data_IF_073036954393
#
_entry.id   IF_073036954393
#
_cell.length_a   1.000
_cell.length_b   1.000
_cell.length_c   1.000
_cell.angle_alpha   90.00
_cell.angle_beta   90.00
_cell.angle_gamma   90.00
#
_symmetry.space_group_name_H-M   'P 1'
#
loop_
_entity.id
_entity.type
_entity.pdbx_description
1 polymer ?
#
# COMPACT_ATOMS: atom_id res chain seq x y z
N UNK A 1 -13.55 -11.86 -14.81
CA UNK A 1 -13.50 -11.95 -16.27
C UNK A 1 -15.31 -12.39 -16.70
N UNK A 2 -15.68 -12.18 -18.12
CA UNK A 2 -16.93 -12.32 -18.64
C UNK A 2 -16.72 -13.56 -19.43
N UNK A 3 -15.94 -13.91 -19.75
CA UNK A 3 -15.77 -15.50 -20.93
C UNK A 3 -14.52 -16.33 -20.16
N UNK A 4 -14.94 -17.65 -20.93
CA UNK A 4 -14.15 -18.90 -19.84
C UNK A 4 -12.80 -18.83 -20.21
N UNK A 5 -11.86 -19.83 -19.65
CA UNK A 5 -10.49 -19.64 -20.50
C UNK A 5 -10.11 -20.23 -21.67
N UNK A 6 -9.15 -19.47 -22.61
CA UNK A 6 -9.36 -20.00 -23.72
C UNK A 6 -8.58 -21.37 -23.77
N UNK A 7 -9.03 -22.61 -24.06
CA UNK A 7 -8.82 -23.88 -24.15
C UNK A 7 -7.97 -24.43 -25.24
N UNK A 8 -7.86 -23.79 -26.17
CA UNK A 8 -6.48 -23.86 -27.24
C UNK A 8 -5.41 -22.09 -27.65
N UNK A 9 -4.42 -22.96 -28.04
CA UNK A 9 -3.39 -22.13 -28.18
C UNK A 9 -3.34 -21.13 -29.54
N UNK A 10 -3.23 -19.96 -29.91
CA UNK A 10 -3.03 -19.07 -30.99
C UNK A 10 -4.76 -18.67 -31.41
N UNK A 11 -5.76 -19.32 -30.82
CA UNK A 11 -7.08 -18.72 -31.29
C UNK A 11 -7.85 -17.52 -30.79
N UNK A 12 -6.69 -16.92 -29.60
CA UNK A 12 -7.98 -15.58 -28.91
C UNK A 12 -7.46 -14.49 -29.60
N UNK A 13 -8.12 -13.39 -29.82
CA UNK A 13 -8.08 -12.30 -30.51
C UNK A 13 -7.84 -11.01 -29.48
N UNK A 14 -7.99 -9.91 -30.12
CA UNK A 14 -8.55 -8.75 -28.99
C UNK A 14 -9.62 -8.63 -28.70
N UNK A 15 -10.71 -8.77 -29.78
CA UNK A 15 -12.00 -8.62 -29.54
C UNK A 15 -12.41 -9.81 -28.35
N UNK A 16 -11.72 -10.85 -28.26
CA UNK A 16 -11.63 -11.69 -27.16
C UNK A 16 -11.39 -11.46 -26.12
N UNK A 17 -10.87 -10.87 -25.61
CA UNK A 17 -9.80 -10.27 -24.47
C UNK A 17 -10.71 -9.20 -23.98
N UNK A 18 -11.12 -7.90 -24.78
CA UNK A 18 -12.34 -6.59 -24.73
C UNK A 18 -13.37 -7.43 -24.18
N UNK A 19 -14.14 -8.38 -24.85
CA UNK A 19 -15.39 -9.12 -24.38
C UNK A 19 -14.85 -9.85 -22.72
N UNK A 20 -13.76 -10.72 -22.46
CA UNK A 20 -13.55 -11.21 -21.56
C UNK A 20 -13.23 -10.14 -20.11
N UNK A 21 -12.53 -9.58 -20.50
CA UNK A 21 -12.11 -8.05 -19.42
C UNK A 21 -13.61 -7.36 -18.56
N UNK A 22 -13.40 -7.09 -17.54
CA UNK A 22 -14.80 -6.48 -16.93
C UNK A 22 -15.89 -5.15 -17.71
N UNK A 23 -16.98 -5.29 -17.65
CA UNK A 23 -17.73 -4.06 -18.61
C UNK A 23 -17.68 -2.78 -17.85
N UNK A 24 -18.15 -1.87 -18.33
CA UNK A 24 -17.76 -0.51 -17.93
C UNK A 24 -17.95 0.12 -16.37
N UNK A 25 -19.01 -1.08 -16.15
CA UNK A 25 -19.88 -0.49 -14.61
C UNK A 25 -18.85 -1.39 -13.95
N UNK A 26 -18.53 -2.18 -13.84
CA UNK A 26 -17.54 -3.31 -13.30
C UNK A 26 -16.37 -2.78 -12.91
N UNK A 27 -15.73 -1.98 -14.22
CA UNK A 27 -14.35 -1.47 -13.79
C UNK A 27 -14.59 -0.01 -13.46
N UNK A 28 -15.78 0.59 -13.62
CA UNK A 28 -16.05 1.78 -12.66
C UNK A 28 -15.77 1.66 -10.83
N UNK A 29 -16.82 0.69 -10.74
CA UNK A 29 -16.69 -0.10 -9.25
C UNK A 29 -15.24 -0.38 -8.90
N UNK A 30 -14.57 -0.88 -9.70
CA UNK A 30 -13.38 -1.22 -9.02
C UNK A 30 -12.39 -0.36 -8.84
N UNK A 31 -12.52 0.83 -10.19
CA UNK A 31 -11.95 1.76 -9.84
C UNK A 31 -11.59 2.94 -8.54
N UNK A 32 -13.60 3.00 -8.18
CA UNK A 32 -13.90 3.68 -7.62
C UNK A 32 -13.24 2.99 -5.68
N UNK A 33 -13.75 1.82 -6.12
CA UNK A 33 -13.18 0.65 -4.66
C UNK A 33 -11.70 0.75 -4.13
N UNK A 34 -10.97 0.01 -5.45
CA UNK A 34 -9.32 0.09 -5.08
C UNK A 34 -8.94 1.46 -4.95
N UNK A 35 -9.35 2.63 -5.22
CA UNK A 35 -8.86 4.27 -4.92
C UNK A 35 -8.82 4.65 -3.71
N UNK A 36 -10.43 4.54 -3.38
CA UNK A 36 -10.71 4.94 -1.84
C UNK A 36 -10.23 4.07 -0.58
N UNK A 37 -9.94 2.93 -1.02
CA UNK A 37 -9.14 2.18 0.12
C UNK A 37 -7.91 2.06 -0.10
N UNK A 38 -7.08 2.63 -1.07
CA UNK A 38 -5.48 3.05 -1.18
C UNK A 38 -5.38 4.79 -0.42
N UNK A 39 -5.87 5.38 -0.03
CA UNK A 39 -6.06 6.38 0.34
C UNK A 39 -5.53 6.95 2.26
N UNK A 40 -4.59 7.59 2.40
CA UNK A 40 -4.40 8.08 4.01
C UNK A 40 -5.55 8.56 4.43
N UNK A 41 -6.01 8.99 5.86
CA UNK A 41 -6.59 10.13 6.35
C UNK A 41 -5.87 11.22 6.15
N UNK A 42 -6.15 12.79 6.20
CA UNK A 42 -5.66 14.09 6.45
C UNK A 42 -4.33 13.69 8.03
N UNK A 43 -5.24 13.07 8.81
CA UNK A 43 -4.16 12.83 10.22
C UNK A 43 -4.13 11.98 10.66
N UNK A 44 -3.56 10.64 9.24
CA UNK A 44 -3.05 9.31 9.78
C UNK A 44 -2.19 9.42 10.53
N UNK A 45 -2.11 8.20 11.32
CA UNK A 45 -0.91 7.99 12.30
C UNK A 45 -0.04 6.64 11.73
N UNK A 46 1.47 7.04 11.69
CA UNK A 46 1.94 6.32 11.14
C UNK A 46 2.78 5.65 12.18
N UNK A 47 3.38 4.13 11.53
CA UNK A 47 3.94 3.52 12.62
C UNK A 47 5.10 3.94 13.40
N UNK A 48 5.02 4.29 14.67
CA UNK A 48 5.97 4.58 16.11
C UNK A 48 5.46 5.75 16.15
N UNK A 49 4.05 6.39 15.22
CA UNK A 49 3.74 7.83 16.00
C UNK A 49 2.77 7.26 17.20
N UNK A 50 2.83 8.07 18.16
CA UNK A 50 1.95 7.14 19.37
C UNK A 50 1.32 8.84 20.37
N UNK A 51 0.38 9.47 19.73
CA UNK A 51 0.19 10.40 20.73
C UNK A 51 -0.70 10.83 21.56
N UNK A 52 -1.61 9.39 21.40
CA UNK A 52 -2.16 8.78 22.85
C UNK A 52 -1.18 8.32 24.35
N UNK A 53 -0.41 9.33 25.00
CA UNK A 53 0.12 8.96 26.21
C UNK A 53 -0.83 7.82 27.13
N UNK A 54 -0.52 6.55 27.12
CA UNK A 54 -0.61 5.73 27.65
C UNK A 54 0.32 5.11 28.62
N UNK A 55 1.82 5.25 27.66
CA UNK A 55 2.71 4.69 28.82
C UNK A 55 3.56 6.34 29.13
N UNK A 56 3.56 6.28 30.26
CA UNK A 56 4.23 8.03 31.03
C UNK A 56 5.79 7.65 31.60
N UNK A 57 6.16 6.41 31.90
CA UNK A 57 7.00 5.87 32.43
C UNK A 57 8.47 6.33 31.24
N UNK A 58 9.56 6.59 32.04
CA UNK A 58 10.94 7.06 31.33
C UNK A 58 11.07 5.93 30.30
N UNK A 59 11.17 4.30 30.77
CA UNK A 59 11.99 3.56 30.26
C UNK A 59 11.58 3.40 28.93
N UNK A 60 10.45 2.85 28.66
CA UNK A 60 8.98 3.34 27.73
C UNK A 60 9.32 4.43 26.37
N UNK A 61 9.11 5.75 27.48
CA UNK A 61 9.61 6.21 26.34
C UNK A 61 10.99 6.46 25.52
N UNK A 62 11.68 6.26 26.44
CA UNK A 62 13.24 6.00 25.60
C UNK A 62 13.18 4.85 24.69
N UNK A 63 12.41 3.61 25.24
CA UNK A 63 12.30 2.31 24.09
C UNK A 63 11.64 3.18 22.56
N UNK A 64 10.40 4.02 22.87
CA UNK A 64 9.69 4.32 21.82
C UNK A 64 10.04 5.08 20.89
N UNK A 65 11.46 5.89 21.52
CA UNK A 65 12.02 6.85 21.24
C UNK A 65 13.31 6.23 19.86
N UNK A 66 14.10 5.14 20.34
CA UNK A 66 14.31 4.05 19.95
C UNK A 66 14.04 3.15 18.38
N UNK A 67 13.35 2.97 19.15
CA UNK A 67 12.35 1.97 17.74
C UNK A 67 11.76 3.39 16.46
N UNK A 68 11.47 4.44 16.95
CA UNK A 68 11.38 5.57 16.04
C UNK A 68 12.85 5.85 15.46
N UNK A 69 13.66 5.85 15.89
CA UNK A 69 15.15 6.64 15.15
C UNK A 69 15.21 5.18 14.30
N UNK A 70 14.84 3.86 14.51
CA UNK A 70 15.43 2.69 13.47
C UNK A 70 14.27 2.60 12.59
N UNK A 71 13.19 3.13 12.55
CA UNK A 71 12.36 3.42 11.58
C UNK A 71 12.92 4.19 10.61
N UNK A 72 13.61 5.22 11.23
CA UNK A 72 14.14 6.59 10.51
C UNK A 72 15.05 6.32 9.44
N UNK A 73 16.02 4.95 9.99
CA UNK A 73 17.32 4.77 9.11
C UNK A 73 16.27 3.27 8.09
N UNK A 74 15.72 2.75 8.28
CA UNK A 74 14.59 1.79 7.20
C UNK A 74 14.28 2.68 6.45
N UNK A 75 13.51 3.78 6.77
CA UNK A 75 13.29 4.70 5.49
C UNK A 75 13.98 5.50 5.06
N UNK A 76 15.14 5.99 5.14
CA UNK A 76 16.29 6.73 4.50
C UNK A 76 16.82 5.26 3.78
N UNK A 77 16.99 3.94 4.36
CA UNK A 77 17.49 2.87 3.69
C UNK A 77 16.67 2.87 2.17
N UNK A 78 15.36 2.61 2.65
CA UNK A 78 14.41 2.28 1.10
C UNK A 78 14.31 3.69 0.29
N UNK A 79 14.64 5.00 0.91
CA UNK A 79 14.40 5.58 -0.47
C UNK A 79 15.67 5.64 -1.28
N UNK A 80 16.83 5.23 -0.17
CA UNK A 80 18.16 5.16 -1.18
C UNK A 80 17.82 4.21 -2.16
N UNK A 81 17.73 2.70 -1.82
CA UNK A 81 17.43 1.70 -2.33
C UNK A 81 16.69 1.99 -3.64
N UNK A 82 15.23 2.89 -3.90
CA UNK A 82 14.66 3.27 -4.86
C UNK A 82 15.03 4.29 -5.37
N UNK A 83 16.19 5.33 -5.20
CA UNK A 83 16.42 6.58 -6.00
C UNK A 83 16.74 5.85 -7.54
N UNK A 84 17.18 4.55 -8.05
CA UNK A 84 17.62 4.34 -9.25
C UNK A 84 16.26 3.37 -9.91
N UNK A 85 15.30 2.82 -9.32
CA UNK A 85 14.62 1.97 -9.82
C UNK A 85 13.25 2.54 -10.61
N UNK A 86 13.13 1.88 -11.41
CA UNK A 86 12.45 1.75 -12.57
C UNK A 86 10.94 2.19 -12.26
N UNK A 87 10.79 1.36 -11.54
CA UNK A 87 9.78 1.27 -10.35
C UNK A 87 9.87 0.87 -8.84
N UNK A 88 10.14 1.97 -8.14
CA UNK A 88 10.39 2.04 -7.13
C UNK A 88 9.24 1.03 -5.59
N UNK A 89 9.22 0.84 -4.57
CA UNK A 89 8.81 0.30 -4.01
C UNK A 89 8.27 0.86 -2.46
N UNK A 90 7.68 1.72 -2.55
CA UNK A 90 7.29 2.20 -0.99
C UNK A 90 5.91 1.25 0.07
N UNK A 91 5.53 0.82 -0.29
CA UNK A 91 4.19 0.21 0.85
C UNK A 91 4.59 0.00 2.14
N UNK A 92 6.11 -0.41 2.39
CA UNK A 92 6.60 -0.99 3.28
C UNK A 92 8.10 0.23 3.78
N UNK A 93 7.51 1.45 3.17
CA UNK A 93 8.73 2.10 3.71
C UNK A 93 7.68 2.59 5.23
N UNK A 94 8.36 3.00 6.13
CA UNK A 94 8.01 3.17 7.79
C UNK A 94 6.95 4.89 7.64
N UNK A 95 7.42 5.69 7.02
CA UNK A 95 6.87 6.52 6.45
C UNK A 95 5.11 6.14 5.90
N UNK A 96 4.69 5.04 5.38
CA UNK A 96 3.67 4.59 4.77
C UNK A 96 2.76 3.86 5.05
N UNK A 97 3.45 3.30 6.34
CA UNK A 97 2.82 1.99 6.89
C UNK A 97 1.83 2.92 8.22
N UNK A 98 0.52 2.65 8.30
CA UNK A 98 -0.30 2.96 9.08
C UNK A 98 -0.12 2.14 10.89
N UNK A 99 -0.18 2.55 11.83
CA UNK A 99 0.19 1.91 12.94
C UNK A 99 -1.20 0.75 13.24
N UNK A 100 -2.37 0.64 12.70
CA UNK A 100 -3.31 -0.30 12.85
C UNK A 100 -4.51 -0.32 11.38
N UNK A 101 -4.92 -1.11 11.46
CA UNK A 101 -6.19 -1.67 10.02
C UNK A 101 -7.52 -0.56 10.08
N UNK A 102 -7.06 0.78 9.44
CA UNK A 102 -7.96 1.35 9.67
C UNK A 102 -8.84 2.09 8.23
N UNK A 103 -8.92 1.42 7.37
CA UNK A 103 -9.11 0.85 5.70
C UNK A 103 -8.41 -0.08 5.15
#
# INVERSE_FOLDING_TARGET
MRCPPPTEKGKTTIEYIIKSLPDRGRSCWHLGAVWALSQFQENEVFLGIYPDEHFTEKPVKEAMRKFRKNLDGIASYIAERNRNKKLPYYYLSPDQIPNSVAV
#
